data_IF_336355618984
#
_entry.id   IF_336355618984
#
_cell.length_a   1.000
_cell.length_b   1.000
_cell.length_c   1.000
_cell.angle_alpha   90.00
_cell.angle_beta   90.00
_cell.angle_gamma   90.00
#
_symmetry.space_group_name_H-M   'P 1'
#
loop_
_entity.id
_entity.type
_entity.pdbx_description
1 polymer ?
#
# COMPACT_ATOMS: atom_id res chain seq x y z
N UNK A 1 -4.78 -4.87 20.25
CA UNK A 1 -3.68 -4.05 20.25
C UNK A 1 -3.62 -2.69 21.14
N UNK A 2 -2.82 -1.34 21.44
CA UNK A 2 -2.85 -0.12 21.87
C UNK A 2 -1.44 0.38 20.19
N UNK A 3 -3.03 1.54 19.34
CA UNK A 3 -2.10 2.04 18.39
C UNK A 3 -1.55 3.62 19.22
N UNK A 4 -0.14 3.75 19.36
CA UNK A 4 0.52 5.09 19.11
C UNK A 4 0.53 5.71 18.16
N UNK A 5 0.47 7.23 18.31
CA UNK A 5 0.35 7.98 17.31
C UNK A 5 1.30 9.45 17.75
N UNK A 6 2.03 9.07 17.23
CA UNK A 6 3.34 10.22 17.32
C UNK A 6 3.68 11.31 16.24
N UNK A 7 3.67 12.78 16.46
CA UNK A 7 4.15 13.56 15.80
C UNK A 7 5.48 13.44 15.34
N UNK A 8 6.33 13.76 14.29
CA UNK A 8 7.93 14.05 14.17
C UNK A 8 8.32 14.82 13.61
N UNK A 9 9.66 15.20 13.50
CA UNK A 9 10.15 16.87 13.37
C UNK A 9 10.99 16.51 12.20
N UNK A 10 10.84 15.26 11.70
CA UNK A 10 11.16 14.82 9.80
C UNK A 10 10.14 14.86 8.78
N UNK A 11 10.80 13.92 7.92
CA UNK A 11 9.98 14.09 6.63
C UNK A 11 9.62 12.61 7.51
N UNK A 12 8.43 11.91 5.84
CA UNK A 12 7.77 11.04 5.91
C UNK A 12 6.65 9.79 6.97
N UNK A 13 6.58 8.82 6.84
CA UNK A 13 5.45 8.09 7.75
C UNK A 13 5.53 6.70 8.08
N UNK A 14 5.51 6.17 8.82
CA UNK A 14 5.55 4.69 8.91
C UNK A 14 5.14 4.01 10.41
N UNK A 15 4.99 2.66 9.89
CA UNK A 15 3.82 2.01 10.90
C UNK A 15 5.24 1.16 11.53
N UNK A 16 5.58 0.92 12.52
CA UNK A 16 6.17 0.11 13.57
C UNK A 16 5.38 -0.98 13.91
N UNK A 17 5.52 -2.30 12.83
CA UNK A 17 4.59 -3.15 13.44
C UNK A 17 5.13 -3.97 15.23
N UNK A 18 6.45 -3.98 15.51
CA UNK A 18 6.85 -4.34 16.90
C UNK A 18 6.29 -3.59 17.80
N UNK A 19 5.95 -2.34 17.54
CA UNK A 19 5.27 -1.33 18.89
C UNK A 19 4.23 -0.75 18.78
N UNK A 20 3.68 -1.37 17.66
CA UNK A 20 2.40 -0.64 16.59
C UNK A 20 2.20 1.03 16.61
N UNK A 21 3.24 1.83 16.60
CA UNK A 21 3.16 2.90 16.56
C UNK A 21 3.36 3.12 15.04
N UNK A 22 2.81 4.59 15.46
CA UNK A 22 2.21 5.06 13.97
C UNK A 22 3.08 6.23 13.91
N UNK A 23 4.06 6.68 13.21
CA UNK A 23 4.97 7.82 13.21
C UNK A 23 4.54 8.85 11.99
N UNK A 24 4.52 10.06 12.08
CA UNK A 24 4.33 11.01 11.42
C UNK A 24 4.65 12.35 11.26
N UNK A 25 5.56 12.88 10.40
CA UNK A 25 5.61 14.51 10.05
C UNK A 25 4.30 15.32 9.98
N UNK A 26 4.99 16.53 10.65
CA UNK A 26 3.90 17.33 10.79
C UNK A 26 3.01 18.39 9.65
N UNK A 27 3.95 17.92 8.48
CA UNK A 27 3.40 18.20 6.88
C UNK A 27 3.01 16.86 6.53
N UNK A 28 1.98 15.99 7.00
CA UNK A 28 1.42 15.25 6.19
C UNK A 28 0.16 15.07 5.85
N UNK A 29 -0.16 14.76 4.76
CA UNK A 29 -1.90 14.88 4.44
C UNK A 29 -2.49 13.73 4.84
N UNK A 30 -3.68 13.55 4.74
CA UNK A 30 -4.45 12.19 5.61
C UNK A 30 -4.43 11.22 5.06
N UNK A 31 -4.36 11.29 3.59
CA UNK A 31 -4.11 9.30 2.94
C UNK A 31 -3.20 9.08 3.20
N UNK A 32 -1.83 9.84 3.73
CA UNK A 32 -0.83 9.31 3.93
C UNK A 32 -0.60 8.08 5.73
N UNK A 33 -1.28 8.83 6.25
CA UNK A 33 -1.91 8.38 7.84
C UNK A 33 -3.03 7.53 7.37
N UNK A 34 -3.90 7.17 6.25
CA UNK A 34 -4.90 6.41 6.45
C UNK A 34 -3.58 4.98 5.75
N UNK A 35 -2.66 5.41 4.88
CA UNK A 35 -1.83 4.43 4.70
C UNK A 35 -1.46 3.55 5.77
N UNK A 36 -1.07 4.09 6.80
CA UNK A 36 0.39 3.68 8.24
C UNK A 36 -0.85 2.56 9.02
N UNK A 37 -2.27 3.96 9.15
CA UNK A 37 -3.39 3.11 9.66
C UNK A 37 -3.70 1.38 9.34
N UNK A 38 -3.76 1.73 7.71
CA UNK A 38 -4.00 0.45 6.93
C UNK A 38 -3.23 -0.65 7.24
N UNK A 39 -2.12 -0.72 7.59
CA UNK A 39 -0.67 -1.65 7.87
C UNK A 39 -0.84 -1.78 9.54
N UNK A 40 -1.33 -0.92 10.26
CA UNK A 40 -2.02 -1.06 11.32
C UNK A 40 -3.08 -1.80 11.42
N UNK A 41 -3.70 -2.16 10.29
CA UNK A 41 -5.55 -2.85 10.44
C UNK A 41 -4.78 -4.89 9.67
N UNK A 42 -4.07 -4.57 8.99
CA UNK A 42 -3.50 -5.54 8.61
C UNK A 42 -2.16 -6.63 9.53
N UNK A 43 -1.58 -5.76 10.51
CA UNK A 43 -0.86 -6.08 11.43
C UNK A 43 -1.58 -6.94 13.06
N UNK A 44 -2.98 -6.76 12.93
CA UNK A 44 -3.97 -6.82 13.77
C UNK A 44 -4.87 -8.25 13.26
N UNK A 45 -4.71 -8.62 11.98
CA UNK A 45 -5.12 -10.01 11.22
C UNK A 45 -3.54 -10.90 11.14
N UNK A 46 -2.99 -10.54 11.19
CA UNK A 46 -1.58 -11.30 10.63
C UNK A 46 -0.24 -11.43 11.87
N UNK A 47 0.32 -12.95 11.89
CA UNK A 47 1.42 -13.25 12.97
C UNK A 47 2.44 -12.11 12.64
N UNK A 48 3.21 -12.12 13.63
CA UNK A 48 4.71 -11.14 13.39
C UNK A 48 5.32 -11.86 12.53
N UNK A 49 5.49 -13.23 12.40
CA UNK A 49 6.20 -13.89 11.07
C UNK A 49 5.34 -13.94 9.85
N UNK A 50 4.55 -13.88 9.91
CA UNK A 50 3.41 -13.45 8.88
C UNK A 50 3.69 -12.53 7.96
N UNK A 51 3.55 -11.47 8.54
CA UNK A 51 3.60 -10.11 8.68
C UNK A 51 5.06 -9.50 7.70
N UNK A 52 5.93 -9.88 8.69
CA UNK A 52 7.68 -9.43 8.23
C UNK A 52 7.61 -10.78 6.89
N UNK A 53 7.16 -11.56 6.61
CA UNK A 53 7.77 -12.35 5.68
C UNK A 53 6.66 -11.88 4.24
N UNK A 54 5.81 -11.15 4.72
CA UNK A 54 5.09 -10.50 3.46
C UNK A 54 5.30 -9.19 3.10
N UNK A 55 5.72 -8.67 3.64
CA UNK A 55 5.93 -7.36 3.79
C UNK A 55 5.93 -6.32 2.29
N UNK A 56 6.16 -7.15 1.21
CA UNK A 56 5.77 -6.48 -0.11
C UNK A 56 4.58 -6.31 -0.15
N UNK A 57 3.35 -7.74 -0.28
CA UNK A 57 2.26 -8.04 -0.32
C UNK A 57 1.48 -7.25 0.47
N UNK A 58 2.01 -6.47 1.89
CA UNK A 58 0.81 -5.46 2.08
C UNK A 58 0.71 -4.25 1.97
N UNK A 59 2.49 -3.83 1.21
CA UNK A 59 2.67 -2.27 0.87
C UNK A 59 1.35 -2.76 -0.17
N UNK A 60 1.30 -3.54 -1.07
CA UNK A 60 0.69 -3.52 -2.57
C UNK A 60 -1.04 -3.29 -2.23
N UNK A 61 -1.12 -3.97 -1.12
CA UNK A 61 -2.62 -4.06 -0.82
C UNK A 61 -3.02 -2.65 0.39
N UNK A 62 -2.23 -1.71 0.82
CA UNK A 62 -1.93 -0.56 1.77
C UNK A 62 -2.02 1.07 0.39
N UNK A 63 -1.39 0.34 -0.24
CA UNK A 63 -1.23 1.37 -1.63
C UNK A 63 -2.67 1.21 -2.21
N UNK A 64 -2.82 0.01 -2.74
CA UNK A 64 -4.43 0.39 -3.23
C UNK A 64 -5.83 0.76 -2.25
N UNK A 65 -5.51 0.75 -0.87
CA UNK A 65 -6.23 1.19 0.08
C UNK A 65 -6.46 2.52 0.03
N UNK A 66 -4.91 3.13 0.11
CA UNK A 66 -4.77 4.26 -0.22
C UNK A 66 -5.51 5.10 -1.20
N UNK A 67 -5.23 4.17 -2.49
CA UNK A 67 -5.68 4.79 -4.13
C UNK A 67 -6.93 4.90 -3.90
N UNK A 68 -7.60 3.86 -3.43
CA UNK A 68 -9.60 4.04 -3.38
C UNK A 68 -9.44 5.00 -2.55
N UNK A 69 -9.11 5.47 -1.16
CA UNK A 69 -9.23 6.33 -0.51
C UNK A 69 -8.95 8.00 -0.74
N UNK A 70 -7.90 8.41 -1.66
CA UNK A 70 -7.45 9.49 -2.04
C UNK A 70 -8.10 9.81 -3.62
N UNK A 71 -8.21 8.98 -4.40
CA UNK A 71 -9.25 8.83 -5.88
C UNK A 71 -10.90 8.93 -5.36
N UNK A 72 -11.62 8.62 -3.97
CA UNK A 72 -12.26 9.36 -3.69
C UNK A 72 -12.87 11.04 -3.34
N UNK A 73 -11.61 11.56 -3.01
CA UNK A 73 -11.70 12.96 -2.35
C UNK A 73 -11.79 13.96 -3.46
N UNK A 74 -12.64 14.83 -3.52
CA UNK A 74 -12.37 15.96 -4.23
C UNK A 74 -11.39 16.59 -4.91
N UNK A 75 -10.40 16.53 -3.49
CA UNK A 75 -8.78 17.61 -3.80
C UNK A 75 -8.58 16.76 -5.09
N UNK A 76 -8.70 15.36 -5.37
CA UNK A 76 -8.24 14.47 -6.35
C UNK A 76 -8.59 14.22 -7.60
N UNK A 77 -7.71 15.85 -8.19
CA UNK A 77 -7.70 16.28 -9.66
C UNK A 77 -6.50 16.22 -10.39
N UNK A 78 -6.30 16.52 -11.71
CA UNK A 78 -5.62 16.51 -12.71
C UNK A 78 -4.39 17.43 -12.17
N UNK A 79 -3.01 17.87 -11.82
CA UNK A 79 -2.35 18.35 -10.80
C UNK A 79 -2.03 18.28 -9.88
N UNK A 80 -2.48 17.86 -9.39
CA UNK A 80 -2.49 17.07 -7.88
C UNK A 80 -1.74 16.55 -7.50
N UNK A 81 -1.05 16.64 -6.38
CA UNK A 81 0.54 15.09 -5.97
C UNK A 81 -0.46 13.77 -6.26
N UNK A 82 -1.46 13.45 -5.33
CA UNK A 82 -1.52 11.83 -5.76
C UNK A 82 -1.83 11.96 -7.00
N UNK A 83 -2.42 13.14 -8.02
CA UNK A 83 -3.59 12.68 -9.15
C UNK A 83 -2.20 12.18 -9.70
N UNK A 84 -1.18 13.14 -10.29
CA UNK A 84 0.51 12.81 -10.76
C UNK A 84 1.01 11.29 -10.42
N UNK A 85 0.95 11.46 -9.31
CA UNK A 85 1.68 9.99 -8.87
C UNK A 85 1.08 8.08 -9.40
N UNK A 86 -0.60 8.65 -9.15
CA UNK A 86 -1.70 7.58 -9.69
C UNK A 86 -1.32 6.78 -11.23
N UNK A 87 -1.41 8.45 -11.88
CA UNK A 87 -1.59 8.34 -13.57
C UNK A 87 -0.39 8.38 -14.12
N UNK A 88 0.43 9.07 -13.63
CA UNK A 88 1.54 9.02 -14.64
C UNK A 88 3.18 8.42 -13.53
N UNK A 89 3.12 8.25 -12.66
CA UNK A 89 4.30 7.10 -12.31
C UNK A 89 3.89 5.72 -12.84
N UNK A 90 5.04 4.83 -12.69
CA UNK A 90 4.62 3.30 -13.48
C UNK A 90 3.91 2.06 -12.01
N UNK A 91 4.89 3.31 -10.45
CA UNK A 91 4.39 2.35 -9.18
C UNK A 91 3.01 2.47 -9.03
N UNK A 92 2.57 4.19 -9.45
CA UNK A 92 1.24 4.44 -9.37
C UNK A 92 0.23 4.02 -10.54
N UNK A 93 0.49 4.09 -11.85
CA UNK A 93 -0.55 3.29 -12.61
C UNK A 93 -0.63 1.78 -12.56
N UNK A 94 0.27 0.99 -11.99
CA UNK A 94 0.39 -0.47 -11.80
C UNK A 94 -0.72 -0.77 -10.42
N UNK A 95 -0.70 0.16 -9.68
CA UNK A 95 -1.80 0.48 -8.33
C UNK A 95 -2.69 0.81 -8.73
N UNK A 96 -2.92 1.44 -9.79
CA UNK A 96 -4.22 2.50 -9.91
C UNK A 96 -5.08 0.96 -10.84
N UNK A 97 -4.49 0.47 -11.97
CA UNK A 97 -4.74 -0.64 -12.82
C UNK A 97 -5.74 -1.85 -11.68
N UNK A 98 -5.18 -1.63 -10.17
CA UNK A 98 -5.65 -3.04 -9.55
C UNK A 98 -6.73 -3.02 -9.60
N UNK A 99 -8.16 -1.55 -10.06
CA UNK A 99 -9.56 -1.35 -10.32
C UNK A 99 -10.09 -2.31 -11.22
N UNK A 100 -9.70 -2.65 -12.09
CA UNK A 100 -9.39 -3.74 -13.02
C UNK A 100 -9.73 -4.84 -12.95
N UNK A 101 -8.96 -5.32 -11.64
CA UNK A 101 -9.40 -6.78 -11.10
C UNK A 101 -9.62 -7.26 -10.11
N UNK A 102 -9.64 -6.36 -8.93
CA UNK A 102 -10.50 -6.16 -7.52
C UNK A 102 -11.04 -5.38 -7.68
N UNK A 103 -12.42 -5.07 -6.78
CA UNK A 103 -13.03 -4.10 -6.52
C UNK A 103 -12.64 -3.31 -4.81
N UNK A 104 -13.71 -2.32 -4.59
CA UNK A 104 -13.18 -1.57 -3.18
C UNK A 104 -13.59 -2.03 -1.96
N UNK A 105 -14.11 -3.54 -2.48
CA UNK A 105 -14.07 -4.74 -1.55
C UNK A 105 -13.70 -5.78 -1.07
N UNK A 106 -12.40 -5.90 -2.28
CA UNK A 106 -11.81 -6.85 -2.32
C UNK A 106 -11.86 -8.14 -3.10
N UNK A 107 -13.23 -7.66 -3.74
CA UNK A 107 -13.72 -8.95 -4.64
C UNK A 107 -12.92 -9.04 -5.98
N UNK A 108 -12.87 -10.23 -6.27
CA UNK A 108 -12.00 -10.65 -7.69
C UNK A 108 -13.24 -10.02 -8.83
N UNK A 109 -13.01 -9.29 -9.59
CA UNK A 109 -13.92 -9.11 -11.26
C UNK A 109 -13.22 -9.77 -12.58
N UNK A 110 -12.44 -10.04 -12.36
CA UNK A 110 -11.72 -11.03 -13.08
C UNK A 110 -11.08 -12.62 -12.68
N UNK A 111 -10.40 -13.20 -13.69
CA UNK A 111 -9.61 -14.51 -13.06
C UNK A 111 -8.45 -14.34 -12.49
N UNK A 112 -8.26 -15.08 -11.50
CA UNK A 112 -7.12 -14.82 -10.77
C UNK A 112 -5.75 -15.42 -11.05
N UNK A 113 -5.66 -15.35 -12.59
CA UNK A 113 -4.46 -15.75 -13.39
C UNK A 113 -4.28 -14.44 -13.87
N UNK A 114 -5.08 -13.37 -14.35
CA UNK A 114 -5.22 -12.39 -14.72
C UNK A 114 -4.30 -11.31 -13.23
N UNK A 115 -5.02 -11.14 -12.36
CA UNK A 115 -4.61 -10.46 -11.30
C UNK A 115 -2.84 -11.10 -11.19
N UNK A 116 -2.95 -12.36 -11.05
CA UNK A 116 -1.66 -12.66 -10.74
C UNK A 116 -0.61 -12.19 -11.70
N UNK A 117 -1.10 -12.20 -12.94
CA UNK A 117 -0.34 -11.52 -13.97
C UNK A 117 -0.11 -10.41 -13.55
N UNK A 118 -1.28 -9.44 -13.21
CA UNK A 118 -0.30 -8.20 -12.89
C UNK A 118 0.18 -7.64 -12.06
N UNK A 119 -0.31 -8.56 -10.51
CA UNK A 119 0.56 -8.39 -9.73
C UNK A 119 2.20 -8.80 -9.77
N UNK A 120 2.64 -9.41 -10.82
CA UNK A 120 4.04 -9.40 -11.27
C UNK A 120 4.66 -8.31 -11.82
N UNK A 121 3.66 -6.95 -12.64
CA UNK A 121 4.17 -5.90 -12.78
C UNK A 121 4.05 -5.09 -11.79
N UNK A 122 3.47 -5.10 -10.84
CA UNK A 122 3.22 -3.97 -9.44
C UNK A 122 4.17 -4.60 -8.84
N UNK A 123 4.86 -5.96 -8.41
CA UNK A 123 5.83 -5.84 -7.72
C UNK A 123 7.14 -5.44 -8.40
N UNK A 124 7.33 -5.47 -9.71
CA UNK A 124 8.69 -5.04 -10.56
C UNK A 124 8.72 -3.69 -10.32
N UNK A 125 7.40 -3.16 -10.25
CA UNK A 125 6.91 -1.39 -10.13
C UNK A 125 8.16 -1.15 -8.65
N UNK A 126 7.13 -1.25 -7.56
CA UNK A 126 8.00 -1.74 -6.59
C UNK A 126 8.86 -1.42 -6.41
N UNK A 127 10.13 -2.74 -7.00
CA UNK A 127 11.52 -3.17 -6.99
C UNK A 127 12.40 -1.68 -7.82
N UNK A 128 11.63 -1.54 -8.84
CA UNK A 128 12.59 -0.04 -9.29
C UNK A 128 12.01 1.21 -8.83
N UNK A 129 10.90 1.40 -8.30
CA UNK A 129 11.04 2.89 -7.33
C UNK A 129 11.80 3.22 -6.98
N UNK A 130 11.92 4.34 -7.22
CA UNK A 130 13.38 5.30 -6.22
C UNK A 130 12.59 6.50 -5.20
N UNK A 131 13.18 6.38 -4.49
CA UNK A 131 12.90 8.24 -3.37
C UNK A 131 13.67 9.06 -3.75
N UNK A 132 13.21 10.33 -3.06
CA UNK A 132 14.17 11.01 -3.41
C UNK A 132 15.05 11.31 -3.05
N UNK A 133 15.88 10.43 -2.49
CA UNK A 133 17.62 10.18 -2.38
C UNK A 133 18.04 9.24 -3.50
N UNK A 134 17.46 8.58 -4.44
CA UNK A 134 17.78 7.81 -5.14
C UNK A 134 18.00 6.24 -4.88
N UNK A 135 17.20 6.34 -3.90
CA UNK A 135 17.17 4.70 -3.32
C UNK A 135 16.35 4.02 -3.07
N UNK A 136 16.51 2.65 -3.49
CA UNK A 136 15.36 1.55 -3.70
C UNK A 136 14.37 1.09 -2.32
N UNK A 137 13.28 1.77 -1.61
CA UNK A 137 12.76 1.91 -0.32
C UNK A 137 11.98 -0.22 -0.42
N UNK A 138 11.51 -0.20 -1.35
CA UNK A 138 11.33 -1.47 -1.55
C UNK A 138 11.88 -2.77 -2.08
N UNK A 139 13.09 -2.54 -2.08
CA UNK A 139 14.07 -3.75 -3.01
C UNK A 139 14.36 -4.99 -2.29
N UNK A 140 14.12 -5.09 -0.82
CA UNK A 140 14.66 -6.06 -0.15
C UNK A 140 13.50 -6.84 0.55
N UNK A 141 12.15 -5.98 0.31
CA UNK A 141 10.91 -6.37 1.44
C UNK A 141 10.12 -7.93 0.83
N UNK A 142 10.37 -8.57 1.35
CA UNK A 142 10.23 -9.99 1.29
C UNK A 142 8.36 -10.02 0.54
N UNK A 143 8.39 -11.20 -0.51
CA UNK A 143 7.15 -11.19 -1.12
C UNK A 143 6.81 -12.80 -0.84
N UNK A 144 5.53 -13.09 -0.07
CA UNK A 144 5.48 -14.20 0.08
C UNK A 144 4.54 -14.93 -1.18
N UNK A 145 5.14 -15.26 -2.03
CA UNK A 145 4.36 -16.64 -3.16
C UNK A 145 4.01 -17.62 -2.70
N UNK A 146 3.65 -17.97 -1.35
CA UNK A 146 2.42 -19.28 -0.84
C UNK A 146 0.87 -18.72 -0.42
N UNK A 147 1.02 -17.12 -0.91
CA UNK A 147 -0.09 -15.94 -0.65
C UNK A 147 -0.97 -16.10 -2.34
N UNK A 148 -2.00 -16.89 -2.11
CA UNK A 148 -2.96 -16.52 -4.01
C UNK A 148 -2.80 -15.02 -4.04
N UNK A 149 -2.76 -14.55 -5.31
CA UNK A 149 -3.29 -13.03 -5.60
C UNK A 149 -4.28 -12.38 -4.88
N UNK A 150 -5.61 -13.10 -4.51
CA UNK A 150 -6.52 -12.86 -3.92
C UNK A 150 -6.54 -12.17 -2.43
N UNK A 151 -5.62 -13.51 -1.71
CA UNK A 151 -5.32 -13.37 -0.35
C UNK A 151 -4.37 -12.20 -0.12
N UNK A 152 -3.63 -11.34 -0.96
CA UNK A 152 -3.08 -10.06 -0.50
C UNK A 152 -4.32 -8.93 -0.55
N UNK A 153 -5.63 -9.33 -0.60
CA UNK A 153 -6.55 -7.93 -0.79
C UNK A 153 -7.77 -8.16 0.39
N UNK A 154 -7.79 -9.60 1.05
CA UNK A 154 -8.57 -9.93 2.05
C UNK A 154 -9.15 -8.42 3.16
N UNK A 155 -8.53 -7.83 3.24
CA UNK A 155 -8.08 -6.68 4.49
C UNK A 155 -9.87 -5.75 3.53
N UNK A 156 -9.42 -5.49 2.19
CA UNK A 156 -10.72 -4.95 1.70
C UNK A 156 -12.06 -5.40 2.17
N UNK A 157 -12.30 -6.60 2.49
CA UNK A 157 -13.74 -7.08 2.98
C UNK A 157 -14.72 -6.84 4.09
N UNK A 158 -14.01 -5.97 4.80
CA UNK A 158 -14.32 -5.82 5.94
C UNK A 158 -15.27 -4.24 5.83
#
# INVERSE_FOLDING_TARGET
KTIAIEFISGDGSSFDYTTGKISLSMNMESNQLFHEMWHAYQAYQETQQSFKQSLLNQEMEAWYAQYLYVSSLPEYKQGSKWYELYNHTDLGKSIRYLDGYIDNKGTLLKDTYQLESHLVTVKKAFREIKDEAGEYPYKNYPYNDDRTAEANFTNLKN
#
